data_IF_702563072969
#
_entry.id   IF_702563072969
#
_cell.length_a   1.000
_cell.length_b   1.000
_cell.length_c   1.000
_cell.angle_alpha   90.00
_cell.angle_beta   90.00
_cell.angle_gamma   90.00
#
_symmetry.space_group_name_H-M   'P 1'
#
loop_
_entity.id
_entity.type
_entity.pdbx_description
1 polymer ?
#
# COMPACT_ATOMS: atom_id res chain seq x y z
N UNK A 1 3.40 1.04 -1.72
CA UNK A 1 2.72 1.76 -1.25
C UNK A 1 4.27 3.33 -1.03
N UNK A 2 4.34 3.98 -2.19
CA UNK A 2 5.33 5.06 -1.89
C UNK A 2 4.80 6.52 -1.70
N UNK A 3 3.92 6.87 -1.53
CA UNK A 3 3.31 7.94 -1.37
C UNK A 3 3.80 8.28 -0.15
N UNK A 4 4.19 7.82 0.78
CA UNK A 4 4.50 7.77 2.31
C UNK A 4 5.89 8.50 2.26
N UNK A 5 7.02 8.24 1.69
CA UNK A 5 7.92 8.94 1.60
C UNK A 5 8.07 10.23 0.67
N UNK A 6 6.79 10.59 -0.07
CA UNK A 6 6.57 12.12 -0.43
C UNK A 6 6.46 13.34 0.82
N UNK A 7 6.17 12.41 1.80
CA UNK A 7 6.34 13.49 3.59
C UNK A 7 6.68 12.86 4.53
N UNK A 8 8.25 12.78 4.18
CA UNK A 8 8.85 12.29 5.49
C UNK A 8 8.69 13.14 7.22
N UNK A 9 8.50 12.13 8.02
CA UNK A 9 7.93 12.03 9.51
C UNK A 9 6.54 12.28 9.60
N UNK A 10 5.86 12.37 8.65
CA UNK A 10 4.07 12.72 8.61
C UNK A 10 3.37 11.62 8.58
N UNK A 11 2.28 11.27 9.37
CA UNK A 11 1.14 10.13 8.54
C UNK A 11 0.57 10.53 7.47
N UNK A 12 0.54 9.57 6.53
CA UNK A 12 0.32 9.47 5.36
C UNK A 12 -1.53 8.55 5.33
N UNK A 13 -2.75 9.43 5.37
CA UNK A 13 -3.99 8.44 5.24
C UNK A 13 -4.38 8.47 3.63
N UNK A 14 -4.53 6.99 3.52
CA UNK A 14 -5.18 6.65 2.24
C UNK A 14 -6.84 6.06 1.97
N UNK A 15 -7.67 6.30 1.74
CA UNK A 15 -9.05 5.88 1.89
C UNK A 15 -9.22 5.55 0.37
N UNK A 16 -9.78 4.14 0.16
CA UNK A 16 -9.70 3.91 -1.09
C UNK A 16 -10.70 2.85 -1.32
N UNK A 17 -11.74 2.53 -1.99
CA UNK A 17 -12.62 1.20 -2.25
C UNK A 17 -11.76 0.00 -2.41
N UNK A 18 -12.67 -1.03 -2.16
CA UNK A 18 -11.38 -2.30 -2.27
C UNK A 18 -12.21 -3.06 -3.81
N UNK A 19 -10.84 -3.33 -4.71
CA UNK A 19 -10.79 -3.62 -5.77
C UNK A 19 -11.96 -4.66 -6.31
N UNK A 20 -12.17 -5.31 -5.15
CA UNK A 20 -13.35 -6.97 -5.33
C UNK A 20 -14.85 -6.40 -5.16
N UNK A 21 -14.92 -6.37 -4.10
CA UNK A 21 -16.01 -5.79 -3.38
C UNK A 21 -16.81 -4.51 -3.15
N UNK A 22 -15.50 -3.21 -3.45
CA UNK A 22 -16.01 -2.22 -4.02
C UNK A 22 -16.83 -1.55 -2.29
N UNK A 23 -16.25 -2.06 -1.01
CA UNK A 23 -16.54 -1.67 0.16
C UNK A 23 -15.35 -1.03 1.12
N UNK A 24 -14.90 -0.02 1.58
CA UNK A 24 -14.46 1.04 2.01
C UNK A 24 -13.10 0.64 2.75
N UNK A 25 -11.93 0.69 2.05
CA UNK A 25 -10.65 0.44 2.82
C UNK A 25 -9.70 1.52 3.48
N UNK A 26 -8.92 1.79 4.50
CA UNK A 26 -8.66 2.55 5.66
C UNK A 26 -7.53 2.72 5.54
N UNK A 27 -6.06 3.23 5.41
CA UNK A 27 -4.63 2.70 5.76
C UNK A 27 -3.77 4.33 5.95
N UNK A 28 -3.25 4.05 7.29
CA UNK A 28 -2.17 4.69 7.57
C UNK A 28 -1.14 4.88 7.34
N UNK A 29 0.12 5.19 6.91
CA UNK A 29 1.30 5.03 6.86
C UNK A 29 2.32 5.84 6.91
N UNK A 30 3.34 5.65 7.71
CA UNK A 30 4.68 6.75 8.01
C UNK A 30 6.15 6.37 7.44
N UNK A 31 6.50 6.89 6.84
CA UNK A 31 8.12 6.50 6.33
C UNK A 31 7.85 5.52 5.80
N UNK A 32 6.94 4.64 4.87
CA UNK A 32 7.15 3.86 4.59
C UNK A 32 6.12 2.43 5.55
N UNK A 33 6.09 2.54 6.58
CA UNK A 33 5.46 1.50 7.46
C UNK A 33 3.49 1.84 7.56
N UNK A 34 3.08 0.69 7.67
CA UNK A 34 1.72 0.96 7.84
C UNK A 34 1.84 1.05 9.54
N UNK A 35 1.08 1.49 10.20
CA UNK A 35 0.91 1.78 11.03
C UNK A 35 -0.64 1.58 11.58
N UNK A 36 -1.71 1.85 10.68
CA UNK A 36 -3.16 1.04 10.95
C UNK A 36 -3.71 0.58 9.46
N UNK A 37 -4.78 -0.52 9.71
CA UNK A 37 -5.04 -0.61 8.26
C UNK A 37 -6.67 -1.13 8.69
N UNK A 38 -7.70 -0.58 8.29
CA UNK A 38 -8.80 -1.49 8.41
C UNK A 38 -9.79 -1.41 7.06
N UNK A 39 -9.93 -2.69 6.45
CA UNK A 39 -9.87 -4.08 7.23
C UNK A 39 -8.61 -4.60 7.87
N UNK A 40 -8.07 -5.21 8.92
CA UNK A 40 -6.86 -5.80 8.87
C UNK A 40 -6.37 -6.26 8.10
N UNK A 41 -7.13 -7.44 7.27
CA UNK A 41 -6.96 -8.14 5.97
C UNK A 41 -6.75 -7.64 5.03
N UNK A 42 -6.51 -6.34 4.50
CA UNK A 42 -6.39 -5.68 3.30
C UNK A 42 -4.97 -6.34 2.51
N UNK A 43 -5.31 -6.48 1.62
CA UNK A 43 -4.18 -7.26 0.38
C UNK A 43 -3.61 -6.07 -0.87
N UNK A 44 -2.68 -5.86 -0.97
CA UNK A 44 -2.27 -5.02 -2.09
C UNK A 44 -2.14 -5.58 -3.47
N UNK A 45 -2.65 -5.45 -4.90
CA UNK A 45 -2.73 -5.73 -5.56
C UNK A 45 -1.70 -5.24 -6.50
N UNK A 46 -0.41 -5.71 -7.19
CA UNK A 46 0.49 -4.93 -8.23
C UNK A 46 0.47 -6.20 -9.64
N UNK A 47 0.07 -5.49 -10.65
CA UNK A 47 0.60 -6.19 -11.83
C UNK A 47 1.86 -5.45 -11.95
N UNK A 48 2.97 -7.12 -12.39
CA UNK A 48 4.55 -6.94 -12.55
C UNK A 48 4.53 -6.86 -14.26
N UNK A 49 4.96 -6.40 -14.88
CA UNK A 49 5.04 -6.43 -16.38
C UNK A 49 5.84 -7.58 -16.79
N UNK A 50 5.40 -8.10 -17.59
CA UNK A 50 5.94 -9.04 -18.32
C UNK A 50 7.13 -9.28 -19.21
N UNK A 51 8.15 -9.24 -18.41
CA UNK A 51 9.50 -9.40 -19.47
C UNK A 51 10.60 -8.35 -18.78
N UNK A 52 10.95 -8.49 -17.25
CA UNK A 52 12.31 -8.14 -16.46
C UNK A 52 11.71 -8.70 -14.83
N UNK A 53 12.41 -9.96 -14.31
CA UNK A 53 12.66 -10.46 -13.27
C UNK A 53 13.68 -9.32 -12.93
N UNK A 54 13.26 -8.53 -11.57
CA UNK A 54 13.89 -8.15 -10.66
C UNK A 54 14.95 -9.14 -10.18
N UNK A 55 15.75 -8.85 -9.84
CA UNK A 55 16.67 -9.43 -9.11
C UNK A 55 16.44 -9.83 -7.61
N UNK A 56 16.11 -11.58 -6.98
CA UNK A 56 16.38 -11.59 -6.11
C UNK A 56 17.17 -11.15 -5.09
N UNK A 57 16.59 -9.96 -4.16
CA UNK A 57 17.15 -9.41 -3.03
C UNK A 57 17.33 -10.97 -1.98
N UNK A 58 18.72 -10.83 -2.18
CA UNK A 58 19.18 -11.83 -1.40
C UNK A 58 19.44 -12.09 0.43
#
# INVERSE_FOLDING_TARGET
MAVSWLFPGKTVSIDSPCLDCNEGISIQMRDGHVIAADPSTIVGHRNLPIGKTAPTEA
#
